data_IF_877507713658
#
_entry.id   IF_877507713658
#
_cell.length_a   1.000
_cell.length_b   1.000
_cell.length_c   1.000
_cell.angle_alpha   90.00
_cell.angle_beta   90.00
_cell.angle_gamma   90.00
#
_symmetry.space_group_name_H-M   'P 1'
#
loop_
_entity.id
_entity.type
_entity.pdbx_description
1 polymer ?
#
# COMPACT_ATOMS: atom_id res chain seq x y z
N UNK A 1 -3.39 41.99 -18.56
CA UNK A 1 -3.81 40.69 -18.48
C UNK A 1 -3.06 40.16 -17.39
N UNK A 2 -2.87 39.54 -16.26
CA UNK A 2 -2.67 39.06 -15.14
C UNK A 2 -2.97 37.90 -14.56
N UNK A 3 -1.79 37.04 -14.39
CA UNK A 3 -2.48 35.50 -13.83
C UNK A 3 -2.43 35.43 -12.52
N UNK A 4 -3.50 35.39 -11.93
CA UNK A 4 -3.85 34.80 -10.25
C UNK A 4 -3.85 33.86 -10.17
N UNK A 5 -3.74 33.84 -8.68
CA UNK A 5 -4.31 32.17 -7.92
C UNK A 5 -4.99 32.23 -6.89
N UNK A 6 -6.38 32.26 -6.59
CA UNK A 6 -7.44 32.66 -5.74
C UNK A 6 -7.81 31.00 -4.86
N UNK A 7 -7.70 31.20 -3.68
CA UNK A 7 -8.00 29.55 -3.07
C UNK A 7 -9.14 30.47 -1.92
N UNK A 8 -10.37 30.06 -2.17
CA UNK A 8 -11.38 30.74 -1.08
C UNK A 8 -12.67 29.86 -0.56
N UNK A 9 -12.91 29.75 0.64
CA UNK A 9 -13.62 28.85 1.32
C UNK A 9 -15.48 29.48 0.83
N UNK A 10 -16.10 28.47 0.27
CA UNK A 10 -17.69 28.76 -0.22
C UNK A 10 -18.71 27.48 1.01
N UNK A 11 -19.28 28.27 1.45
CA UNK A 11 -20.63 27.16 1.96
C UNK A 11 -20.92 26.03 0.65
N UNK A 12 -20.95 25.04 0.96
CA UNK A 12 -21.20 23.96 0.12
C UNK A 12 -22.68 23.96 -0.21
N UNK A 13 -23.89 24.95 -0.90
CA UNK A 13 -24.85 25.08 -1.26
C UNK A 13 -25.30 25.24 -2.57
N UNK A 14 -25.92 24.74 -3.33
CA UNK A 14 -26.08 25.12 -4.39
C UNK A 14 -26.46 26.60 -4.86
N UNK A 15 -25.69 27.16 -5.86
CA UNK A 15 -25.76 28.60 -6.19
C UNK A 15 -24.40 29.33 -6.03
N UNK A 16 -24.28 28.64 -4.82
CA UNK A 16 -23.07 29.67 -3.79
C UNK A 16 -21.50 30.06 -4.39
N UNK A 17 -21.37 29.07 -5.52
CA UNK A 17 -20.22 29.16 -6.46
C UNK A 17 -20.68 30.25 -8.00
N UNK A 18 -22.20 30.16 -7.60
CA UNK A 18 -22.44 31.12 -9.36
C UNK A 18 -22.18 32.40 -8.80
N UNK A 19 -22.63 32.85 -7.57
CA UNK A 19 -22.54 33.89 -6.89
C UNK A 19 -21.24 34.77 -6.73
N UNK A 20 -20.24 34.10 -6.28
CA UNK A 20 -19.00 33.81 -6.71
C UNK A 20 -18.22 34.22 -7.89
N UNK A 21 -18.81 33.33 -8.51
CA UNK A 21 -18.00 33.42 -9.78
C UNK A 21 -18.82 34.61 -10.84
N UNK A 22 -19.88 35.13 -10.67
CA UNK A 22 -20.59 36.76 -10.93
C UNK A 22 -19.67 37.44 -10.41
N UNK A 23 -19.55 37.34 -9.31
CA UNK A 23 -18.65 39.08 -8.88
C UNK A 23 -17.06 38.95 -9.54
N UNK A 24 -16.83 37.87 -9.76
CA UNK A 24 -15.78 38.17 -10.28
C UNK A 24 -15.68 38.54 -11.84
N UNK A 25 -16.53 38.06 -12.71
CA UNK A 25 -17.03 38.36 -13.42
C UNK A 25 -17.62 39.09 -13.79
N UNK A 26 -18.05 40.37 -12.68
CA UNK A 26 -17.92 41.87 -12.61
C UNK A 26 -17.12 42.58 -12.43
N UNK A 27 -16.08 41.94 -12.39
CA UNK A 27 -14.32 42.97 -12.13
C UNK A 27 -14.31 42.44 -13.70
N UNK A 28 -14.43 41.90 -14.94
CA UNK A 28 -13.43 41.32 -16.05
C UNK A 28 -12.94 40.19 -15.92
N UNK A 29 -12.67 39.33 -14.88
CA UNK A 29 -11.65 38.32 -14.09
C UNK A 29 -12.44 37.17 -14.70
N UNK A 30 -11.53 36.87 -15.94
CA UNK A 30 -11.96 35.33 -16.44
C UNK A 30 -10.94 34.20 -15.68
N UNK A 31 -12.19 33.11 -15.62
CA UNK A 31 -11.65 32.06 -14.66
C UNK A 31 -11.36 31.25 -16.14
N UNK A 32 -10.07 30.66 -15.77
CA UNK A 32 -8.90 29.50 -16.20
C UNK A 32 -9.27 28.34 -15.53
N UNK A 33 -9.28 28.06 -14.83
CA UNK A 33 -9.89 26.19 -14.25
C UNK A 33 -9.81 27.04 -12.71
N UNK A 34 -10.49 25.59 -12.41
CA UNK A 34 -11.52 25.61 -10.92
C UNK A 34 -11.14 24.65 -10.07
N UNK A 35 -10.35 24.51 -9.19
CA UNK A 35 -10.67 22.75 -8.53
C UNK A 35 -11.35 23.23 -6.83
N UNK A 36 -12.65 21.74 -7.12
CA UNK A 36 -12.97 22.42 -5.66
C UNK A 36 -12.51 21.10 -4.40
N UNK A 37 -12.87 21.37 -3.56
CA UNK A 37 -11.69 20.23 -2.32
C UNK A 37 -13.10 20.27 -1.29
N UNK A 38 -14.12 19.49 -0.92
CA UNK A 38 -14.51 19.47 0.00
C UNK A 38 -13.97 19.33 1.45
N UNK A 39 -14.60 19.94 2.57
CA UNK A 39 -13.95 20.20 3.58
C UNK A 39 -14.65 20.00 3.90
N UNK A 40 -15.10 20.04 5.77
CA UNK A 40 -15.97 20.21 6.95
C UNK A 40 -16.52 21.43 7.23
N UNK A 41 -15.90 22.19 6.98
CA UNK A 41 -15.91 24.02 7.21
C UNK A 41 -16.51 24.56 5.51
N UNK A 42 -16.50 23.56 4.62
CA UNK A 42 -17.04 24.62 3.28
C UNK A 42 -16.31 23.65 2.07
N UNK A 43 -17.02 23.76 0.93
CA UNK A 43 -16.24 23.61 -0.29
C UNK A 43 -14.77 25.06 -0.13
N UNK A 44 -13.54 24.19 -0.51
CA UNK A 44 -12.44 24.99 -0.51
C UNK A 44 -11.97 24.79 -1.96
N UNK A 45 -12.19 26.34 -2.73
CA UNK A 45 -12.70 26.30 -4.35
C UNK A 45 -11.08 27.34 -4.75
N UNK A 46 -10.19 26.67 -5.62
CA UNK A 46 -9.07 26.94 -6.08
C UNK A 46 -9.26 27.57 -7.31
N UNK A 47 -8.97 28.61 -7.48
CA UNK A 47 -9.17 28.94 -9.00
C UNK A 47 -7.64 29.96 -9.65
N UNK A 48 -7.54 29.25 -10.66
CA UNK A 48 -6.40 30.20 -11.66
C UNK A 48 -7.15 31.14 -12.49
N UNK A 49 -7.26 32.36 -12.07
CA UNK A 49 -7.67 33.10 -13.03
C UNK A 49 -7.05 34.21 -13.96
N UNK A 50 -7.57 35.00 -15.13
CA UNK A 50 -6.79 35.73 -15.63
C UNK A 50 -7.68 37.39 -15.06
N UNK A 51 -7.03 38.41 -15.14
CA UNK A 51 -7.80 39.70 -14.42
C UNK A 51 -6.77 40.92 -14.72
N UNK A 52 -8.36 42.01 -15.37
CA UNK A 52 -7.55 43.17 -15.86
C UNK A 52 -5.88 43.60 -15.48
N UNK A 53 -5.20 44.25 -15.58
CA UNK A 53 -3.96 44.73 -15.04
C UNK A 53 -4.13 45.47 -14.30
N UNK A 54 -5.09 46.28 -13.72
CA UNK A 54 -5.17 47.45 -12.86
C UNK A 54 -5.64 46.97 -11.37
N UNK A 55 -6.47 45.61 -11.14
CA UNK A 55 -6.44 44.64 -10.43
C UNK A 55 -5.66 44.64 -9.53
N UNK A 56 -6.00 44.96 -8.33
CA UNK A 56 -4.60 44.78 -7.28
C UNK A 56 -5.38 43.36 -5.80
N UNK A 57 -4.15 42.94 -5.65
CA UNK A 57 -4.88 41.35 -4.70
C UNK A 57 -5.74 41.36 -4.08
N UNK A 58 -5.91 43.11 -3.45
CA UNK A 58 -7.24 43.42 -2.67
C UNK A 58 -8.51 43.71 -2.99
N UNK A 59 -8.17 44.23 -4.42
CA UNK A 59 -9.54 44.16 -5.56
C UNK A 59 -10.10 42.90 -5.94
N UNK A 60 -9.52 42.19 -5.90
CA UNK A 60 -9.92 40.40 -5.63
C UNK A 60 -10.39 39.67 -4.30
N UNK A 61 -9.95 40.05 -3.47
CA UNK A 61 -10.24 39.94 -1.87
C UNK A 61 -11.58 40.21 -1.70
N UNK A 62 -11.60 41.11 -2.37
CA UNK A 62 -12.95 42.21 -2.03
C UNK A 62 -14.64 41.53 -2.75
N UNK A 63 -13.50 41.18 -4.07
CA UNK A 63 -14.77 40.69 -5.11
C UNK A 63 -14.92 39.19 -4.81
N UNK A 64 -14.07 38.22 -4.02
CA UNK A 64 -14.10 37.10 -3.52
C UNK A 64 -15.45 37.26 -2.01
N UNK A 65 -15.06 37.86 -1.58
CA UNK A 65 -15.35 38.48 -0.64
C UNK A 65 -17.56 38.52 -0.52
N UNK A 66 -17.43 39.90 -1.30
CA UNK A 66 -18.73 40.17 -2.38
C UNK A 66 -19.40 38.81 -2.75
N UNK A 67 -18.58 37.87 -3.17
CA UNK A 67 -19.28 37.03 -3.64
C UNK A 67 -19.49 35.41 -2.62
N UNK A 68 -19.35 35.96 -1.30
CA UNK A 68 -19.76 34.96 -0.13
C UNK A 68 -18.45 34.04 0.20
N UNK A 69 -17.48 34.57 -0.82
CA UNK A 69 -16.39 33.58 -0.04
C UNK A 69 -15.42 33.65 1.12
N UNK A 70 -15.21 32.96 2.07
CA UNK A 70 -14.33 33.24 2.84
C UNK A 70 -13.11 32.55 3.35
N UNK A 71 -12.09 33.25 4.00
CA UNK A 71 -10.84 32.69 3.99
C UNK A 71 -9.99 33.19 2.99
N UNK A 72 -9.99 33.70 2.44
CA UNK A 72 -9.84 33.87 1.24
C UNK A 72 -8.06 34.47 0.97
N UNK A 73 -7.11 33.67 -0.17
CA UNK A 73 -5.85 34.21 0.04
C UNK A 73 -5.78 33.90 -2.12
N UNK A 74 -4.98 34.97 -2.01
CA UNK A 74 -4.98 35.76 -3.50
C UNK A 74 -3.54 35.50 -3.47
N UNK A 75 -2.71 34.85 -4.58
CA UNK A 75 -1.22 35.06 -5.14
C UNK A 75 -1.20 34.97 -6.71
N UNK A 76 -0.25 35.72 -7.07
CA UNK A 76 0.41 36.07 -8.25
C UNK A 76 0.58 34.64 -8.92
N UNK A 77 0.13 34.47 -10.19
CA UNK A 77 0.99 33.34 -11.16
C UNK A 77 1.37 33.42 -12.20
N UNK A 78 2.07 32.13 -12.73
CA UNK A 78 2.67 32.12 -13.81
C UNK A 78 2.30 31.15 -14.90
N UNK A 79 3.19 31.41 -16.10
CA UNK A 79 2.63 30.49 -16.79
C UNK A 79 2.56 28.79 -16.79
N UNK A 80 3.64 28.86 -15.75
CA UNK A 80 2.99 27.03 -15.28
C UNK A 80 2.35 26.80 -14.79
N UNK A 81 1.57 27.59 -14.32
CA UNK A 81 0.30 27.30 -13.50
C UNK A 81 -1.40 26.82 -14.11
N UNK A 82 -1.24 27.71 -15.71
CA UNK A 82 -2.16 27.01 -16.97
C UNK A 82 -1.83 25.31 -17.02
N UNK A 83 -0.57 24.78 -16.65
CA UNK A 83 -0.74 23.34 -17.00
C UNK A 83 -1.84 22.84 -15.51
N UNK A 84 -2.74 21.77 -16.09
CA UNK A 84 -3.60 21.52 -14.96
C UNK A 84 -2.88 20.41 -13.77
N UNK A 85 -3.30 20.45 -12.78
CA UNK A 85 -2.96 19.02 -11.72
C UNK A 85 -2.60 18.35 -12.15
N UNK A 86 -3.89 17.41 -12.44
CA UNK A 86 -3.64 15.90 -13.55
C UNK A 86 -2.41 15.58 -14.32
N UNK A 87 -1.94 16.90 -14.90
CA UNK A 87 -0.43 16.30 -16.10
C UNK A 87 0.61 16.95 -15.20
N UNK A 88 0.63 17.93 -14.16
CA UNK A 88 1.81 18.16 -13.33
C UNK A 88 1.86 16.52 -12.23
N UNK A 89 1.08 16.09 -11.85
CA UNK A 89 1.07 15.22 -11.11
C UNK A 89 1.67 13.72 -11.71
N UNK A 90 1.38 14.20 -13.11
CA UNK A 90 1.75 12.56 -13.91
C UNK A 90 3.76 13.06 -14.03
N UNK A 91 3.89 14.23 -14.44
CA UNK A 91 5.22 14.86 -15.24
C UNK A 91 5.92 14.56 -13.48
N UNK A 92 5.41 14.77 -12.66
CA UNK A 92 6.14 14.93 -11.24
C UNK A 92 6.88 13.29 -10.58
N UNK A 93 5.67 12.27 -11.08
CA UNK A 93 5.60 11.02 -11.00
C UNK A 93 6.87 10.04 -12.17
N UNK A 94 6.65 10.95 -13.51
CA UNK A 94 7.76 10.15 -14.15
C UNK A 94 8.94 10.82 -13.81
N UNK A 95 8.84 12.16 -13.23
CA UNK A 95 10.82 12.27 -12.27
C UNK A 95 11.12 11.15 -11.84
N UNK A 96 10.17 11.16 -10.14
CA UNK A 96 10.63 10.18 -9.08
C UNK A 96 10.80 9.27 -9.86
N UNK A 97 10.05 8.03 -10.67
CA UNK A 97 10.56 7.27 -11.42
C UNK A 97 12.07 6.70 -11.93
N UNK A 98 12.42 8.05 -12.66
CA UNK A 98 14.51 8.50 -13.21
C UNK A 98 14.93 8.76 -12.19
N UNK A 99 14.47 9.58 -10.96
CA UNK A 99 15.32 9.85 -9.93
C UNK A 99 14.49 10.03 -8.56
N UNK A 100 15.04 8.83 -8.06
CA UNK A 100 13.96 8.45 -6.56
C UNK A 100 14.26 9.66 -5.26
N UNK A 101 15.64 10.14 -5.48
CA UNK A 101 15.91 10.70 -4.13
C UNK A 101 15.91 12.16 -4.50
N UNK A 102 14.93 12.89 -5.39
CA UNK A 102 14.38 13.92 -5.71
C UNK A 102 13.05 13.34 -4.66
N UNK A 103 12.36 12.68 -4.37
CA UNK A 103 10.84 12.81 -3.68
C UNK A 103 10.77 14.31 -2.92
N UNK A 104 11.78 14.60 -2.13
CA UNK A 104 11.32 16.14 -1.04
C UNK A 104 11.13 17.00 -1.66
N UNK A 105 12.26 17.16 -3.10
CA UNK A 105 11.57 18.41 -4.40
C UNK A 105 10.55 18.04 -5.08
N UNK A 106 9.83 16.70 -5.21
CA UNK A 106 8.63 16.61 -5.95
C UNK A 106 7.73 16.41 -5.30
N UNK A 107 7.92 16.59 -3.81
CA UNK A 107 6.80 17.09 -2.49
C UNK A 107 6.28 17.95 -2.62
N UNK A 108 7.83 19.52 -2.74
CA UNK A 108 7.72 20.82 -2.69
C UNK A 108 6.59 21.25 -3.56
N UNK A 109 7.24 20.96 -4.81
CA UNK A 109 6.73 20.96 -6.18
C UNK A 109 4.89 20.50 -5.80
N UNK A 110 4.90 19.49 -5.79
CA UNK A 110 3.27 18.71 -5.63
C UNK A 110 2.60 19.52 -4.73
N UNK A 111 3.04 20.09 -3.52
CA UNK A 111 2.41 20.85 -2.75
C UNK A 111 1.74 22.25 -2.77
N UNK A 112 2.87 22.74 -3.76
CA UNK A 112 3.64 24.08 -3.50
C UNK A 112 4.17 24.69 -1.96
N UNK A 113 4.39 23.95 -1.84
CA UNK A 113 5.29 24.46 -0.50
C UNK A 113 6.44 25.15 0.00
N UNK A 114 6.35 25.82 1.03
CA UNK A 114 7.31 26.84 1.45
C UNK A 114 9.01 25.70 1.52
N UNK A 115 8.72 24.98 2.51
CA UNK A 115 9.23 24.17 3.00
C UNK A 115 9.29 22.60 2.90
N UNK A 116 10.45 21.83 2.77
CA UNK A 116 10.13 20.36 2.79
C UNK A 116 11.52 19.60 3.61
N UNK A 117 11.06 19.31 5.29
CA UNK A 117 12.42 19.02 5.90
C UNK A 117 11.91 17.57 5.98
N UNK A 118 13.16 16.56 6.17
CA UNK A 118 13.41 14.64 6.26
C UNK A 118 13.79 14.74 7.86
N UNK A 119 13.16 14.02 8.67
CA UNK A 119 13.40 13.56 9.70
C UNK A 119 13.91 11.90 9.77
N UNK A 120 14.84 11.83 10.48
CA UNK A 120 15.27 10.06 10.71
C UNK A 120 14.26 9.67 11.85
N UNK A 121 13.71 10.06 12.51
CA UNK A 121 12.59 9.59 13.23
C UNK A 121 11.23 9.56 12.62
N UNK A 122 10.18 8.54 13.15
CA UNK A 122 8.53 8.63 12.89
C UNK A 122 8.19 9.62 13.92
N UNK A 123 7.49 11.34 13.34
CA UNK A 123 6.82 11.75 13.88
C UNK A 123 5.73 11.07 14.79
N UNK A 124 5.98 11.87 16.69
CA UNK A 124 5.17 11.12 16.99
C UNK A 124 3.99 10.73 17.21
N UNK A 125 2.96 11.79 16.27
CA UNK A 125 1.65 12.05 16.13
C UNK A 125 1.42 10.97 14.74
N UNK A 126 1.89 10.59 14.10
CA UNK A 126 1.53 9.82 13.25
C UNK A 126 1.71 10.40 11.86
N UNK A 127 0.94 9.91 10.93
CA UNK A 127 0.70 10.73 9.23
C UNK A 127 0.05 11.78 9.75
N UNK A 128 -0.44 12.59 8.98
CA UNK A 128 -0.91 13.97 9.44
C UNK A 128 -1.29 15.36 8.61
N UNK A 129 -2.21 16.40 8.72
CA UNK A 129 -1.73 17.87 8.65
C UNK A 129 -2.85 18.41 9.32
N UNK A 130 -1.84 19.68 9.34
CA UNK A 130 -2.74 20.68 10.17
C UNK A 130 -2.77 21.84 9.31
N UNK A 131 -2.91 23.20 9.70
CA UNK A 131 -3.42 24.48 9.24
C UNK A 131 -1.88 24.70 8.25
N UNK A 132 -0.62 24.60 8.65
CA UNK A 132 0.34 24.91 8.05
C UNK A 132 1.51 23.98 7.72
N UNK A 133 1.30 23.23 8.69
CA UNK A 133 2.18 21.57 8.49
C UNK A 133 1.41 20.21 7.84
N UNK A 134 2.34 19.47 7.29
CA UNK A 134 2.22 18.07 6.86
C UNK A 134 3.30 17.15 6.85
N UNK A 135 2.48 16.18 7.65
CA UNK A 135 3.77 15.45 8.17
C UNK A 135 3.60 13.68 7.19
N UNK A 136 4.47 13.48 6.45
CA UNK A 136 4.24 12.19 4.90
C UNK A 136 5.41 11.26 5.74
N UNK A 137 5.30 10.01 6.08
CA UNK A 137 6.12 8.80 6.76
C UNK A 137 6.70 8.66 5.02
N UNK A 138 8.14 8.58 4.86
CA UNK A 138 8.88 8.05 3.82
C UNK A 138 8.74 6.69 3.91
N UNK A 139 8.69 6.18 2.60
CA UNK A 139 8.71 4.59 2.29
C UNK A 139 10.11 4.17 2.83
N UNK A 140 10.81 4.71 2.64
CA UNK A 140 13.04 4.20 3.03
C UNK A 140 12.78 4.52 4.52
N UNK A 141 12.03 5.36 5.25
CA UNK A 141 11.97 5.83 6.80
C UNK A 141 12.15 6.65 7.08
N UNK A 142 11.71 7.19 8.18
CA UNK A 142 11.57 8.44 8.38
C UNK A 142 10.37 8.81 8.06
N UNK A 143 9.99 10.47 8.21
CA UNK A 143 9.51 11.23 7.78
C UNK A 143 9.69 12.51 7.43
N UNK A 144 9.11 13.09 6.19
CA UNK A 144 8.58 14.58 5.61
C UNK A 144 7.92 15.23 6.60
N UNK A 145 8.67 16.51 6.72
CA UNK A 145 7.63 17.81 7.54
C UNK A 145 7.75 18.69 6.32
N UNK A 146 6.66 19.10 5.87
CA UNK A 146 6.41 19.86 4.69
C UNK A 146 5.68 20.99 5.45
N UNK A 147 6.21 22.62 5.30
CA UNK A 147 5.38 23.71 5.70
C UNK A 147 4.96 24.58 4.72
N UNK A 148 3.97 25.12 5.13
CA UNK A 148 3.57 26.00 4.18
C UNK A 148 2.65 27.34 5.08
N UNK A 149 3.26 28.70 4.74
CA UNK A 149 2.52 29.71 5.37
C UNK A 149 1.36 29.72 4.90
N UNK A 150 0.65 30.14 3.92
CA UNK A 150 -0.37 30.11 3.42
C UNK A 150 -0.38 29.43 1.47
N UNK A 151 -1.60 28.96 1.54
CA UNK A 151 -3.02 28.58 2.01
C UNK A 151 -2.75 27.42 2.67
N UNK A 152 -3.58 27.57 3.95
CA UNK A 152 -3.51 25.80 4.52
C UNK A 152 -4.05 24.36 3.64
N UNK A 153 -3.93 23.44 4.28
CA UNK A 153 -3.63 22.36 3.65
C UNK A 153 -5.10 21.74 3.28
N UNK A 154 -5.33 21.07 2.33
CA UNK A 154 -6.63 20.23 2.51
C UNK A 154 -6.39 18.76 2.47
N UNK A 155 -7.67 18.02 2.79
CA UNK A 155 -7.75 16.76 2.83
C UNK A 155 -7.39 15.86 1.13
N UNK A 156 -7.57 16.82 0.46
CA UNK A 156 -7.32 16.72 -1.12
C UNK A 156 -5.61 16.82 -1.92
N UNK A 157 -5.18 17.72 -0.84
CA UNK A 157 -3.42 17.65 -0.97
C UNK A 157 -2.78 16.79 -0.29
N UNK A 158 -3.73 16.58 1.01
CA UNK A 158 -2.89 15.25 1.84
C UNK A 158 -3.12 13.71 1.14
N UNK A 159 -4.19 13.41 0.43
CA UNK A 159 -4.32 12.25 -0.12
C UNK A 159 -3.80 12.31 -1.32
N UNK A 160 -3.09 13.48 -2.02
CA UNK A 160 -2.06 13.09 -3.57
C UNK A 160 -0.81 13.10 -3.06
N UNK A 161 -0.61 13.64 -1.60
CA UNK A 161 0.91 13.28 -1.22
C UNK A 161 0.66 12.23 -0.88
N UNK A 162 -0.05 11.37 -0.41
CA UNK A 162 0.25 9.78 0.31
C UNK A 162 0.23 9.11 -0.94
N UNK A 163 -0.34 9.22 -2.14
CA UNK A 163 -0.24 8.61 -3.39
C UNK A 163 0.99 8.43 -3.91
N UNK A 164 1.95 10.04 -3.90
CA UNK A 164 2.80 10.06 -4.45
C UNK A 164 4.04 9.42 -3.74
N UNK A 165 3.87 9.12 -2.27
CA UNK A 165 4.60 8.61 -1.31
C UNK A 165 4.40 6.93 -1.64
N UNK A 166 3.37 6.28 -1.74
CA UNK A 166 2.60 5.10 -2.28
C UNK A 166 3.80 4.69 -3.89
N UNK A 167 3.66 5.72 -4.65
CA UNK A 167 4.65 5.75 -6.18
C UNK A 167 6.49 5.35 -5.48
N UNK A 168 6.90 5.92 -4.74
CA UNK A 168 7.88 6.46 -4.71
C UNK A 168 8.43 5.46 -4.02
N UNK A 169 7.78 4.70 -2.81
CA UNK A 169 7.87 3.14 -1.52
C UNK A 169 7.59 1.85 -3.37
N UNK A 170 6.96 2.22 -4.22
CA UNK A 170 7.12 1.34 -5.14
C UNK A 170 8.45 1.42 -6.13
N UNK A 171 8.77 2.51 -6.64
CA UNK A 171 9.89 2.95 -7.46
C UNK A 171 11.28 2.35 -6.42
N UNK A 172 11.47 2.41 -5.29
CA UNK A 172 12.23 2.59 -4.15
C UNK A 172 12.91 0.57 -3.83
N UNK A 173 11.29 0.08 -3.93
CA UNK A 173 11.25 -1.32 -3.68
C UNK A 173 12.24 -2.08 -4.97
N UNK A 174 11.71 -1.37 -6.09
CA UNK A 174 12.19 -1.81 -7.22
C UNK A 174 13.76 -1.72 -7.76
N UNK A 175 14.14 -0.42 -7.58
CA UNK A 175 15.33 0.20 -6.93
C UNK A 175 16.77 -0.61 -6.67
N UNK A 176 16.56 -0.93 -5.32
CA UNK A 176 17.15 -1.55 -4.91
C UNK A 176 17.50 -3.13 -5.48
N UNK A 177 16.50 -3.67 -6.26
CA UNK A 177 16.48 -4.77 -6.85
C UNK A 177 17.56 -4.76 -7.86
N UNK A 178 17.99 -3.40 -8.28
CA UNK A 178 18.75 -3.62 -8.94
C UNK A 178 20.49 -3.15 -8.58
N UNK A 179 21.43 -4.38 -8.34
CA UNK A 179 22.26 -3.88 -7.74
C UNK A 179 23.66 -4.69 -8.08
N UNK A 180 24.84 -4.17 -8.13
CA UNK A 180 26.08 -5.13 -8.92
C UNK A 180 26.91 -5.64 -7.30
N UNK A 181 26.73 -6.99 -7.36
CA UNK A 181 27.18 -7.73 -6.48
C UNK A 181 28.61 -8.06 -6.45
N UNK A 182 29.91 -7.94 -6.00
CA UNK A 182 31.02 -8.41 -5.67
C UNK A 182 30.98 -9.61 -4.56
N UNK A 183 30.96 -10.51 -5.87
CA UNK A 183 31.51 -12.09 -5.14
C UNK A 183 32.33 -11.78 -4.39
N UNK A 184 32.86 -13.16 -3.34
CA UNK A 184 34.17 -13.43 -2.72
C UNK A 184 35.36 -13.26 -3.73
N UNK A 185 35.22 -14.22 -4.94
CA UNK A 185 36.10 -14.14 -5.72
C UNK A 185 36.38 -13.07 -7.14
N UNK A 186 35.71 -11.62 -6.47
CA UNK A 186 35.99 -10.78 -7.50
C UNK A 186 35.66 -10.20 -8.79
N UNK A 187 33.84 -11.62 -8.80
CA UNK A 187 33.10 -11.75 -9.80
C UNK A 187 32.03 -10.30 -9.53
N UNK A 188 31.80 -9.79 -10.42
CA UNK A 188 31.03 -8.41 -10.69
C UNK A 188 29.65 -9.32 -11.15
N UNK A 189 28.69 -9.26 -10.43
CA UNK A 189 26.67 -9.59 -10.79
C UNK A 189 25.97 -8.92 -10.50
N UNK A 190 25.19 -7.88 -11.28
CA UNK A 190 24.44 -7.73 -11.40
C UNK A 190 23.24 -8.14 -11.49
N UNK A 191 22.75 -7.66 -10.01
CA UNK A 191 21.39 -8.30 -10.22
C UNK A 191 20.18 -7.33 -9.82
N UNK A 192 18.86 -7.89 -10.92
CA UNK A 192 18.00 -7.56 -11.68
C UNK A 192 16.39 -7.31 -11.36
N UNK A 193 15.72 -6.88 -10.88
CA UNK A 193 14.33 -7.36 -11.91
C UNK A 193 14.22 -8.54 -13.08
N UNK A 194 13.30 -9.24 -12.95
CA UNK A 194 12.98 -9.59 -15.06
C UNK A 194 12.00 -9.40 -15.28
N UNK A 195 12.35 -8.98 -16.53
CA UNK A 195 11.17 -8.57 -17.55
C UNK A 195 10.92 -9.78 -18.63
N UNK A 196 10.06 -9.71 -18.81
CA UNK A 196 9.40 -10.70 -19.89
C UNK A 196 9.81 -10.86 -21.25
N UNK A 197 10.65 -10.27 -21.36
CA UNK A 197 11.69 -10.30 -22.73
C UNK A 197 13.07 -11.23 -22.29
N UNK A 198 13.46 -11.27 -21.02
CA UNK A 198 14.01 -11.99 -20.16
C UNK A 198 14.05 -13.30 -20.86
N UNK A 199 12.55 -13.97 -21.10
CA UNK A 199 12.47 -15.37 -21.60
C UNK A 199 13.62 -16.33 -22.45
N UNK A 200 14.19 -16.08 -23.28
CA UNK A 200 15.04 -16.51 -23.87
C UNK A 200 16.33 -16.67 -22.77
N UNK A 201 16.99 -15.20 -22.31
CA UNK A 201 18.15 -15.69 -21.67
C UNK A 201 18.01 -16.85 -20.15
N UNK A 202 16.68 -16.63 -19.55
CA UNK A 202 16.02 -17.62 -19.11
C UNK A 202 15.84 -19.17 -19.45
N UNK A 203 15.70 -19.04 -20.51
CA UNK A 203 15.41 -20.44 -20.88
C UNK A 203 17.17 -20.70 -21.19
N UNK A 204 17.86 -20.47 -21.92
CA UNK A 204 19.04 -20.87 -21.88
C UNK A 204 19.71 -21.03 -21.00
N UNK A 205 19.60 -20.30 -19.37
CA UNK A 205 19.84 -20.49 -18.23
C UNK A 205 19.52 -21.72 -17.79
N UNK A 206 18.31 -22.19 -17.93
CA UNK A 206 18.07 -23.68 -17.59
C UNK A 206 18.19 -24.54 -18.64
N UNK A 207 18.64 -24.75 -19.68
CA UNK A 207 19.51 -25.73 -20.82
C UNK A 207 20.77 -25.53 -20.04
N UNK A 208 21.14 -24.63 -19.71
CA UNK A 208 22.96 -25.03 -19.23
C UNK A 208 23.07 -25.59 -17.20
N UNK A 209 21.83 -25.20 -16.99
CA UNK A 209 21.44 -25.70 -16.00
C UNK A 209 21.50 -27.84 -15.63
N UNK A 210 22.34 -28.08 -15.04
CA UNK A 210 22.20 -29.77 -14.16
C UNK A 210 20.83 -30.17 -14.22
N UNK A 211 20.37 -31.83 -14.24
CA UNK A 211 18.83 -32.34 -13.94
C UNK A 211 18.87 -32.14 -12.62
N UNK A 212 19.88 -32.78 -11.78
CA UNK A 212 19.62 -31.95 -10.13
C UNK A 212 20.03 -30.73 -9.67
N UNK A 213 20.00 -29.81 -10.54
CA UNK A 213 19.75 -28.45 -10.03
C UNK A 213 18.46 -28.03 -10.38
N UNK A 214 17.96 -28.49 -11.79
CA UNK A 214 16.23 -28.43 -11.67
C UNK A 214 15.30 -28.94 -11.49
N UNK A 215 15.53 -30.69 -11.08
CA UNK A 215 14.93 -31.40 -9.93
C UNK A 215 14.91 -30.58 -8.47
N UNK A 216 16.22 -29.96 -7.79
CA UNK A 216 15.61 -29.18 -6.77
C UNK A 216 15.17 -28.35 -6.60
N UNK A 217 14.78 -27.35 -8.01
CA UNK A 217 14.11 -26.02 -8.49
C UNK A 217 12.47 -26.31 -8.64
N UNK A 218 12.47 -27.49 -9.02
CA UNK A 218 10.88 -27.30 -9.65
C UNK A 218 10.82 -29.32 -8.76
N UNK A 219 10.58 -29.80 -7.67
CA UNK A 219 10.20 -30.96 -7.03
C UNK A 219 9.08 -31.42 -6.98
N UNK A 220 8.19 -30.73 -7.54
CA UNK A 220 6.74 -31.50 -7.92
C UNK A 220 6.78 -31.32 -9.31
N UNK A 221 7.71 -31.08 -10.43
CA UNK A 221 7.68 -31.34 -11.53
C UNK A 221 8.80 -32.48 -12.32
N UNK A 222 7.83 -33.29 -13.22
CA UNK A 222 8.64 -34.49 -13.69
C UNK A 222 9.70 -33.98 -15.07
N UNK A 223 9.32 -32.56 -15.51
CA UNK A 223 9.74 -32.44 -16.97
C UNK A 223 10.27 -30.64 -16.35
N UNK A 224 10.95 -30.26 -17.36
CA UNK A 224 11.14 -28.59 -17.44
C UNK A 224 10.07 -27.62 -17.38
N UNK A 225 9.88 -26.43 -17.12
CA UNK A 225 8.87 -25.71 -17.65
C UNK A 225 8.87 -25.53 -18.50
N UNK A 226 7.82 -25.45 -19.48
CA UNK A 226 7.32 -25.00 -20.75
C UNK A 226 7.73 -23.22 -20.61
N UNK A 227 7.90 -22.72 -21.88
CA UNK A 227 7.90 -21.31 -22.31
C UNK A 227 7.00 -20.15 -21.32
N UNK A 228 5.39 -20.69 -21.75
CA UNK A 228 4.35 -20.03 -20.52
C UNK A 228 4.88 -20.24 -19.26
N UNK A 229 4.71 -21.52 -18.56
CA UNK A 229 5.25 -21.50 -17.51
C UNK A 229 6.38 -20.48 -16.73
N UNK A 230 7.47 -19.63 -17.49
CA UNK A 230 8.56 -19.25 -17.35
C UNK A 230 8.28 -18.43 -17.90
N UNK A 231 7.41 -17.38 -18.30
CA UNK A 231 6.53 -16.23 -18.85
C UNK A 231 6.11 -15.65 -17.16
N UNK A 232 5.02 -16.83 -16.77
CA UNK A 232 4.61 -16.51 -15.32
C UNK A 232 5.48 -16.43 -14.57
N UNK A 233 6.65 -16.78 -14.53
CA UNK A 233 7.46 -16.78 -13.27
C UNK A 233 7.99 -15.67 -13.30
N UNK A 234 8.96 -15.27 -14.68
CA UNK A 234 9.25 -13.79 -14.94
C UNK A 234 8.62 -12.59 -14.49
N UNK A 235 6.96 -13.00 -14.57
CA UNK A 235 5.92 -11.40 -14.48
C UNK A 235 4.88 -12.40 -13.38
N UNK A 236 5.28 -12.61 -12.12
CA UNK A 236 4.05 -13.11 -11.15
C UNK A 236 2.97 -11.56 -10.91
N UNK A 237 1.74 -11.79 -11.15
CA UNK A 237 0.58 -11.06 -10.83
C UNK A 237 1.10 -10.47 -9.15
N UNK A 238 1.53 -11.56 -8.09
CA UNK A 238 1.69 -10.43 -6.88
C UNK A 238 3.09 -11.09 -6.42
N UNK A 239 4.29 -10.37 -6.52
CA UNK A 239 5.83 -10.82 -6.10
C UNK A 239 7.10 -10.44 -7.13
N UNK A 240 8.17 -10.52 -6.62
CA UNK A 240 9.33 -10.73 -7.75
C UNK A 240 9.90 -11.38 -7.94
N UNK A 241 10.44 -11.53 -9.15
CA UNK A 241 11.47 -12.28 -9.56
C UNK A 241 12.91 -11.73 -10.21
N UNK A 242 14.17 -11.47 -9.38
CA UNK A 242 15.48 -11.35 -9.46
C UNK A 242 16.07 -12.12 -10.56
N UNK A 243 16.54 -11.87 -11.45
CA UNK A 243 18.19 -12.20 -12.19
C UNK A 243 19.18 -11.68 -11.71
N UNK A 244 20.34 -12.67 -12.13
CA UNK A 244 21.35 -11.96 -11.83
C UNK A 244 22.31 -12.31 -12.85
N UNK A 245 22.93 -11.28 -13.70
CA UNK A 245 23.84 -11.42 -14.62
C UNK A 245 25.08 -10.87 -14.60
N UNK A 246 26.26 -11.30 -15.13
CA UNK A 246 27.35 -11.77 -14.78
C UNK A 246 28.04 -9.59 -15.40
N UNK A 247 28.29 -9.39 -14.80
CA UNK A 247 29.59 -7.95 -15.64
C UNK A 247 30.90 -8.34 -15.64
N UNK A 248 31.21 -7.98 -17.02
CA UNK A 248 32.51 -7.61 -17.91
C UNK A 248 33.34 -9.14 -18.34
N UNK A 249 32.31 -9.75 -18.73
CA UNK A 249 32.69 -10.75 -19.43
C UNK A 249 32.76 -10.83 -20.93
N UNK A 250 33.83 -11.61 -21.83
CA UNK A 250 33.85 -11.78 -22.74
C UNK A 250 32.64 -12.61 -23.63
N UNK A 251 31.63 -12.42 -22.91
CA UNK A 251 30.09 -13.20 -22.94
C UNK A 251 29.14 -12.68 -23.37
N UNK A 252 28.02 -13.23 -23.74
CA UNK A 252 26.22 -12.30 -23.66
C UNK A 252 25.83 -11.69 -22.55
N UNK A 253 26.12 -9.86 -22.81
CA UNK A 253 26.02 -8.98 -21.44
C UNK A 253 24.89 -9.61 -21.12
N UNK A 254 23.82 -10.28 -21.54
CA UNK A 254 22.46 -10.06 -21.34
C UNK A 254 22.39 -11.67 -20.48
N UNK A 255 23.35 -12.88 -20.24
CA UNK A 255 23.49 -13.83 -19.92
C UNK A 255 22.97 -13.91 -18.76
N UNK A 256 21.74 -14.06 -18.20
CA UNK A 256 20.97 -14.82 -17.35
C UNK A 256 22.34 -16.10 -16.37
N UNK A 257 22.45 -15.81 -14.75
CA UNK A 257 23.46 -16.80 -14.27
C UNK A 257 22.16 -17.68 -13.18
N UNK A 258 21.59 -16.92 -12.46
CA UNK A 258 20.31 -16.91 -11.24
C UNK A 258 19.98 -16.31 -11.55
N UNK A 259 18.52 -16.97 -11.21
CA UNK A 259 16.85 -16.55 -11.33
C UNK A 259 16.28 -17.04 -9.63
N UNK A 260 15.92 -15.99 -8.88
CA UNK A 260 15.18 -15.83 -7.83
C UNK A 260 13.53 -15.67 -7.38
N UNK A 261 13.01 -16.28 -7.47
CA UNK A 261 11.39 -16.20 -7.32
C UNK A 261 10.82 -15.86 -5.88
N UNK A 262 9.91 -14.76 -5.79
CA UNK A 262 9.07 -14.53 -4.94
C UNK A 262 7.63 -14.71 -5.23
N UNK A 263 7.05 -15.16 -5.10
CA UNK A 263 5.17 -15.54 -5.30
C UNK A 263 4.62 -14.66 -4.22
N UNK A 264 3.16 -14.36 -3.95
CA UNK A 264 2.75 -13.93 -2.69
C UNK A 264 1.50 -15.32 -2.46
N UNK A 265 1.71 -15.82 -1.38
CA UNK A 265 0.34 -16.85 -0.93
C UNK A 265 0.07 -16.30 -0.01
N UNK A 266 -1.48 -15.66 -0.41
CA UNK A 266 -1.88 -15.07 1.05
C UNK A 266 -0.81 -14.10 2.01
N UNK A 267 -0.88 -14.09 3.12
CA UNK A 267 0.06 -13.54 4.06
C UNK A 267 1.42 -13.62 4.17
N UNK A 268 1.93 -15.03 3.28
CA UNK A 268 3.25 -15.56 3.07
C UNK A 268 3.89 -15.35 1.39
N UNK A 269 5.50 -14.86 1.36
CA UNK A 269 5.53 -15.16 0.41
C UNK A 269 7.04 -16.32 0.01
N UNK A 270 6.67 -17.10 -0.97
CA UNK A 270 7.39 -18.61 -1.27
C UNK A 270 8.48 -17.90 -1.89
N UNK A 271 9.32 -18.47 -1.68
CA UNK A 271 11.31 -18.10 -2.84
C UNK A 271 11.37 -19.26 -3.24
N UNK A 272 11.88 -19.22 -3.84
CA UNK A 272 12.53 -20.67 -5.27
C UNK A 272 13.75 -19.55 -5.32
N UNK A 273 14.71 -20.14 -5.67
CA UNK A 273 16.38 -19.93 -6.12
C UNK A 273 16.20 -20.81 -7.23
N UNK A 274 16.94 -20.53 -8.44
CA UNK A 274 17.88 -21.58 -9.68
C UNK A 274 19.60 -20.93 -10.08
N UNK A 275 20.29 -21.24 -9.48
CA UNK A 275 21.45 -20.79 -9.73
C UNK A 275 22.69 -21.17 -10.70
N UNK A 276 22.94 -21.27 -11.84
CA UNK A 276 23.81 -22.15 -12.95
C UNK A 276 25.38 -22.85 -11.95
N UNK A 277 25.09 -24.23 -12.45
CA UNK A 277 26.14 -24.97 -11.44
C UNK A 277 27.66 -24.63 -11.16
N UNK A 278 28.07 -23.70 -12.00
CA UNK A 278 29.06 -23.17 -12.45
C UNK A 278 29.03 -21.74 -11.02
N UNK A 279 28.12 -21.34 -11.00
CA UNK A 279 28.08 -20.03 -10.05
C UNK A 279 27.61 -20.50 -8.96
N UNK A 280 27.40 -22.05 -8.57
CA UNK A 280 27.15 -22.31 -7.08
C UNK A 280 28.12 -22.10 -6.01
N UNK A 281 27.84 -21.93 -4.78
CA UNK A 281 29.00 -22.16 -3.72
C UNK A 281 29.70 -20.74 -3.99
N UNK A 282 29.65 -19.60 -4.48
CA UNK A 282 30.16 -18.36 -4.98
C UNK A 282 29.30 -17.41 -4.05
N UNK A 283 28.43 -17.90 -3.16
CA UNK A 283 27.57 -16.92 -2.01
C UNK A 283 26.47 -15.72 -2.78
N UNK A 284 26.06 -16.42 -4.03
CA UNK A 284 25.05 -15.74 -5.04
C UNK A 284 23.37 -16.14 -4.20
N UNK A 285 23.44 -17.65 -4.44
CA UNK A 285 21.80 -17.65 -4.06
C UNK A 285 21.56 -17.14 -2.46
N UNK A 286 22.49 -16.65 -1.88
CA UNK A 286 22.19 -16.32 -0.41
C UNK A 286 22.29 -15.11 -0.59
N UNK A 287 23.01 -14.26 -1.28
CA UNK A 287 22.45 -12.59 -1.91
C UNK A 287 21.26 -12.16 -2.33
N UNK A 288 21.07 -13.26 -3.22
CA UNK A 288 19.43 -13.28 -4.02
C UNK A 288 18.82 -13.75 -2.24
N UNK A 289 18.51 -14.72 -2.02
CA UNK A 289 17.54 -14.82 -0.67
C UNK A 289 17.37 -13.59 0.25
N UNK A 290 18.49 -13.18 0.59
CA UNK A 290 18.60 -11.83 2.03
C UNK A 290 17.88 -10.91 0.52
N UNK A 291 17.55 -10.01 -0.56
CA UNK A 291 17.01 -9.30 -1.65
C UNK A 291 15.74 -9.72 -1.10
N UNK A 292 15.35 -10.98 -1.87
CA UNK A 292 13.70 -11.40 -1.81
C UNK A 292 13.34 -11.08 -0.12
N UNK A 293 13.95 -11.62 1.02
CA UNK A 293 13.71 -11.46 2.43
C UNK A 293 13.18 -10.12 2.67
N UNK A 294 14.45 -9.39 2.16
CA UNK A 294 14.23 -7.84 2.35
C UNK A 294 13.22 -7.47 1.75
N UNK A 295 12.64 -7.78 0.52
CA UNK A 295 11.65 -7.01 -0.19
C UNK A 295 10.28 -7.58 0.27
N UNK A 296 10.12 -9.25 1.08
CA UNK A 296 9.13 -9.77 1.57
C UNK A 296 9.00 -8.66 3.27
N UNK A 297 10.33 -8.20 3.99
CA UNK A 297 9.70 -7.28 5.12
C UNK A 297 8.99 -5.83 4.64
N UNK A 298 9.35 -5.57 3.73
CA UNK A 298 9.07 -4.29 2.92
C UNK A 298 7.69 -4.01 2.44
N UNK A 299 6.72 -5.50 1.84
CA UNK A 299 6.09 -5.99 1.69
C UNK A 299 4.75 -5.81 2.52
N UNK A 300 5.50 -6.00 4.39
CA UNK A 300 4.54 -6.44 4.99
C UNK A 300 3.81 -7.79 5.01
N UNK A 301 4.82 -8.59 4.59
CA UNK A 301 4.54 -10.46 4.32
C UNK A 301 4.93 -10.91 5.84
N UNK A 302 4.24 -12.01 6.15
CA UNK A 302 4.34 -12.60 7.47
C UNK A 302 5.62 -13.40 7.86
N UNK A 303 5.53 -14.25 6.63
CA UNK A 303 6.66 -14.90 6.87
C UNK A 303 6.76 -15.54 5.15
N UNK A 304 7.99 -15.87 4.94
CA UNK A 304 8.19 -16.39 4.19
C UNK A 304 8.64 -17.75 4.02
N UNK A 305 8.17 -18.53 2.64
CA UNK A 305 7.66 -19.86 2.85
C UNK A 305 8.79 -20.49 1.30
N UNK A 306 9.40 -21.81 1.43
CA UNK A 306 9.99 -22.62 0.59
C UNK A 306 9.51 -23.73 0.82
N UNK A 307 9.50 -24.27 -0.57
CA UNK A 307 8.90 -25.93 -1.06
C UNK A 307 10.20 -26.37 -1.72
N UNK A 308 10.93 -27.40 -1.02
CA UNK A 308 12.09 -28.13 -1.46
C UNK A 308 12.73 -29.27 -0.60
N UNK A 309 13.36 -30.24 -1.72
CA UNK A 309 13.44 -31.85 -1.29
C UNK A 309 14.63 -31.75 -0.06
N UNK A 310 14.30 -32.76 0.55
CA UNK A 310 15.31 -32.88 1.85
C UNK A 310 16.36 -33.01 1.50
N UNK A 311 16.59 -33.65 0.33
CA UNK A 311 18.67 -33.67 -0.16
C UNK A 311 18.98 -32.29 -0.32
N UNK A 312 17.88 -31.02 -0.57
CA UNK A 312 18.78 -29.78 -0.71
C UNK A 312 19.93 -29.22 0.13
N UNK A 313 20.58 -29.70 0.84
CA UNK A 313 21.03 -29.37 1.95
C UNK A 313 21.64 -27.56 1.79
N UNK A 314 22.00 -27.14 0.61
CA UNK A 314 22.44 -25.79 -0.24
C UNK A 314 20.48 -24.92 0.49
N UNK A 315 20.15 -25.00 0.15
CA UNK A 315 18.75 -24.09 0.51
C UNK A 315 18.45 -24.29 1.70
N UNK A 316 18.16 -25.42 2.94
CA UNK A 316 18.34 -25.53 4.12
C UNK A 316 19.06 -24.95 4.81
N UNK A 317 20.44 -24.76 4.34
CA UNK A 317 21.44 -23.97 4.96
C UNK A 317 21.36 -22.59 4.47
N UNK A 318 20.57 -22.25 3.60
CA UNK A 318 20.70 -20.94 3.35
C UNK A 318 19.44 -20.41 4.22
N UNK A 319 17.89 -21.15 4.23
CA UNK A 319 17.31 -20.70 5.31
C UNK A 319 17.07 -20.85 6.69
N UNK A 320 18.26 -21.63 6.88
CA UNK A 320 18.64 -21.67 8.70
C UNK A 320 19.47 -20.65 8.95
N UNK A 321 20.13 -19.70 7.85
CA UNK A 321 21.01 -18.14 8.50
C UNK A 321 19.51 -17.01 8.68
N UNK A 322 18.71 -17.47 8.45
CA UNK A 322 17.97 -16.29 8.76
C UNK A 322 17.09 -16.32 10.30
N UNK A 323 17.53 -17.56 11.02
CA UNK A 323 17.49 -18.08 12.61
C UNK A 323 16.39 -17.19 13.06
N UNK A 324 14.83 -17.55 12.97
CA UNK A 324 13.87 -16.87 13.20
C UNK A 324 13.30 -18.62 13.47
N UNK A 325 12.94 -19.14 14.44
CA UNK A 325 11.80 -20.50 14.69
C UNK A 325 10.77 -20.38 13.77
N UNK A 326 10.73 -21.24 12.80
CA UNK A 326 10.08 -21.77 11.61
C UNK A 326 9.20 -23.15 11.71
N UNK A 327 8.60 -23.18 11.07
CA UNK A 327 7.73 -24.68 10.89
C UNK A 327 8.47 -25.04 9.56
N UNK A 328 8.75 -26.26 10.17
CA UNK A 328 9.41 -27.36 8.83
C UNK A 328 8.07 -28.11 8.95
N UNK A 329 7.63 -28.64 8.13
CA UNK A 329 6.92 -29.69 7.73
C UNK A 329 7.27 -30.58 6.72
N UNK A 330 7.03 -31.61 6.62
CA UNK A 330 7.46 -32.77 5.93
C UNK A 330 6.55 -33.90 4.92
N UNK A 331 6.44 -33.83 3.53
CA UNK A 331 5.45 -34.64 3.07
C UNK A 331 6.64 -35.47 2.24
N UNK A 332 6.94 -36.80 2.50
CA UNK A 332 7.99 -37.66 2.04
C UNK A 332 9.18 -37.29 1.90
N UNK A 333 9.99 -36.43 0.63
CA UNK A 333 10.77 -36.50 0.24
C UNK A 333 10.86 -34.77 0.18
N UNK A 334 9.81 -34.15 0.03
CA UNK A 334 9.26 -32.38 -0.27
C UNK A 334 9.47 -32.02 1.67
N UNK A 335 10.44 -30.57 1.80
CA UNK A 335 10.05 -30.47 2.68
C UNK A 335 9.24 -28.75 2.57
N UNK A 336 8.29 -28.60 3.24
CA UNK A 336 7.77 -26.77 3.09
C UNK A 336 8.14 -26.29 4.94
N UNK A 337 9.26 -25.59 4.39
CA UNK A 337 9.59 -24.26 5.43
C UNK A 337 9.26 -23.15 5.85
N UNK A 338 8.87 -22.69 6.35
CA UNK A 338 8.41 -21.06 7.01
C UNK A 338 9.32 -20.66 8.10
N UNK A 339 10.11 -19.30 7.60
CA UNK A 339 10.42 -18.67 8.06
C UNK A 339 9.76 -17.13 8.56
N UNK A 340 9.26 -16.60 9.73
CA UNK A 340 8.83 -15.57 10.26
C UNK A 340 9.64 -14.44 9.91
N UNK A 341 9.11 -13.03 9.23
CA UNK A 341 9.89 -11.87 8.77
C UNK A 341 9.45 -10.83 9.72
N UNK A 342 8.74 -10.76 10.88
CA UNK A 342 8.44 -10.28 11.47
C UNK A 342 8.37 -10.52 13.08
N UNK A 343 8.63 -9.79 14.23
CA UNK A 343 8.36 -10.59 15.51
C UNK A 343 6.31 -10.33 15.65
N UNK A 344 6.31 -11.51 15.50
CA UNK A 344 5.28 -11.52 16.13
C UNK A 344 5.13 -12.13 17.84
N UNK A 345 5.03 -10.78 18.13
CA UNK A 345 4.85 -11.23 19.76
C UNK A 345 3.41 -12.22 19.62
N UNK A 346 3.42 -13.47 20.13
CA UNK A 346 2.41 -14.30 20.40
C UNK A 346 1.16 -13.71 20.65
N UNK A 347 0.65 -13.21 19.82
CA UNK A 347 -1.06 -13.34 19.77
C UNK A 347 -1.18 -14.64 20.33
N UNK A 348 -1.76 -15.09 21.54
CA UNK A 348 -2.11 -16.17 21.86
C UNK A 348 -3.33 -16.83 20.71
N UNK A 349 -3.32 -18.30 20.73
CA UNK A 349 -4.30 -18.43 19.87
C UNK A 349 -5.63 -18.03 19.82
N UNK A 350 -6.72 -17.45 19.50
CA UNK A 350 -8.10 -17.53 19.71
C UNK A 350 -8.81 -18.38 20.48
N UNK A 351 -9.28 -18.74 22.19
CA UNK A 351 -9.61 -19.47 22.53
C UNK A 351 -10.68 -19.75 21.79
N UNK A 352 -10.71 -21.13 21.38
CA UNK A 352 -11.93 -21.76 20.72
C UNK A 352 -13.19 -21.52 21.95
N UNK A 353 -13.88 -20.88 21.55
CA UNK A 353 -15.18 -20.78 22.29
C UNK A 353 -16.11 -22.06 22.11
N UNK A 354 -15.18 -23.01 23.55
CA UNK A 354 -15.87 -24.44 23.98
C UNK A 354 -17.37 -23.94 23.93
N UNK A 355 -18.21 -24.02 23.59
CA UNK A 355 -20.05 -23.99 24.62
C UNK A 355 -19.76 -24.20 25.84
N UNK A 356 -19.76 -23.03 26.43
CA UNK A 356 -20.30 -22.75 27.84
C UNK A 356 -21.52 -24.26 28.17
N UNK A 357 -21.60 -25.16 28.14
CA UNK A 357 -22.66 -25.66 29.15
C UNK A 357 -22.78 -25.36 30.30
N UNK A 358 -24.03 -24.59 30.44
CA UNK A 358 -24.44 -24.52 31.77
C UNK A 358 -24.33 -25.56 32.46
N UNK A 359 -23.83 -25.51 34.16
CA UNK A 359 -24.10 -26.63 35.09
C UNK A 359 -25.57 -26.95 35.31
N UNK A 360 -26.17 -27.73 35.23
CA UNK A 360 -27.67 -28.18 35.86
C UNK A 360 -27.30 -27.82 37.30
N UNK A 361 -27.76 -27.61 38.32
CA UNK A 361 -27.27 -27.66 39.45
C UNK A 361 -28.64 -28.81 40.53
N UNK A 362 -27.10 -29.41 41.02
CA UNK A 362 -27.55 -30.24 41.84
C UNK A 362 -28.43 -29.86 43.21
N UNK A 363 -29.46 -30.68 43.50
CA UNK A 363 -30.10 -30.44 44.59
C UNK A 363 -29.59 -30.36 45.78
N UNK A 364 -29.68 -29.76 46.85
CA UNK A 364 -29.18 -30.14 48.38
C UNK A 364 -30.12 -31.22 49.34
N UNK A 365 -29.77 -32.40 49.74
CA UNK A 365 -30.27 -33.16 50.51
C UNK A 365 -30.32 -32.38 51.95
N UNK A 366 -30.60 -32.78 52.97
CA UNK A 366 -31.49 -31.92 54.07
C UNK A 366 -30.02 -32.05 54.67
N UNK A 367 -30.82 -31.38 55.96
CA UNK A 367 -30.11 -30.98 57.57
C UNK A 367 -29.30 -30.33 57.61
N UNK A 368 -28.88 -29.10 58.75
CA UNK A 368 -30.21 -28.72 59.61
C UNK A 368 -30.18 -27.62 60.51
N UNK A 369 -31.14 -27.34 60.81
CA UNK A 369 -30.86 -25.86 62.11
C UNK A 369 -31.61 -24.31 61.96
N UNK A 370 -32.93 -24.55 62.23
CA UNK A 370 -33.62 -23.09 63.44
C UNK A 370 -33.58 -22.11 62.81
N UNK A 371 -34.72 -21.08 63.35
CA UNK A 371 -34.73 -20.03 63.99
C UNK A 371 -36.01 -19.01 63.54
N UNK A 372 -37.07 -19.05 63.08
CA UNK A 372 -38.27 -17.80 63.48
C UNK A 372 -37.85 -16.70 62.78
N UNK A 373 -38.81 -16.10 62.21
CA UNK A 373 -39.88 -14.66 62.43
C UNK A 373 -40.28 -14.52 61.22
N UNK A 374 -41.79 -14.05 61.70
CA UNK A 374 -43.03 -13.13 61.38
C UNK A 374 -42.42 -12.12 59.71
N UNK A 375 -43.28 -12.48 58.93
CA UNK A 375 -44.59 -12.69 58.84
C UNK A 375 -45.59 -11.22 57.87
N UNK A 376 -46.89 -11.46 57.20
CA UNK A 376 -47.93 -10.57 56.70
C UNK A 376 -47.16 -10.21 55.38
N UNK A 377 -48.13 -10.11 54.39
CA UNK A 377 -49.26 -10.39 53.79
C UNK A 377 -49.68 -9.18 53.24
N UNK A 378 -50.61 -9.02 51.91
CA UNK A 378 -51.87 -9.58 51.24
C UNK A 378 -52.33 -9.17 49.86
N UNK A 379 -53.23 -10.14 49.59
CA UNK A 379 -54.22 -9.69 48.51
C UNK A 379 -54.18 -9.12 47.37
N UNK A 380 -54.47 -10.04 45.76
CA UNK A 380 -55.76 -9.37 45.15
C UNK A 380 -55.96 -8.42 44.91
N UNK A 381 -56.81 -8.81 42.98
CA UNK A 381 -57.47 -9.52 42.07
C UNK A 381 -57.61 -8.84 41.06
N UNK A 382 -58.23 -9.30 40.12
CA UNK A 382 -58.39 -9.92 38.94
C UNK A 382 -59.60 -9.17 37.72
N UNK A 383 -58.61 -9.77 36.60
CA UNK A 383 -59.12 -10.49 35.50
C UNK A 383 -61.07 -9.32 34.73
N UNK A 384 -61.12 -10.09 33.53
CA UNK A 384 -60.63 -10.64 31.99
C UNK A 384 -61.42 -9.96 30.91
N UNK A 385 -60.94 -10.60 29.92
CA UNK A 385 -62.07 -10.98 28.68
C UNK A 385 -62.50 -9.76 27.32
N UNK A 386 -62.76 -10.50 26.02
CA UNK A 386 -61.98 -10.70 25.26
C UNK A 386 -62.57 -10.16 23.75
N UNK A 387 -62.08 -10.13 22.68
CA UNK A 387 -62.59 -10.54 21.03
C UNK A 387 -61.88 -10.76 20.05
N UNK A 388 -61.19 -11.74 19.25
CA UNK A 388 -61.28 -12.11 18.28
C UNK A 388 -62.35 -12.42 16.94
N UNK A 389 -62.79 -11.99 16.02
CA UNK A 389 -62.16 -13.36 14.66
C UNK A 389 -61.41 -12.13 12.98
N UNK A 390 -60.67 -13.39 12.33
CA UNK A 390 -60.51 -14.04 11.55
C UNK A 390 -60.70 -13.02 9.97
N UNK A 391 -59.93 -13.60 9.27
CA UNK A 391 -60.09 -13.80 7.33
C UNK A 391 -59.08 -13.80 7.00
N UNK A 392 -59.31 -15.04 5.61
CA UNK A 392 -57.98 -16.34 5.02
C UNK A 392 -57.66 -15.33 3.74
N UNK A 393 -56.61 -15.60 3.02
CA UNK A 393 -56.32 -15.87 2.21
C UNK A 393 -56.76 -16.10 0.60
N UNK A 394 -55.98 -15.83 -0.28
CA UNK A 394 -55.99 -16.93 -1.62
C UNK A 394 -55.19 -15.58 -2.54
N UNK A 395 -53.61 -16.15 -3.24
CA UNK A 395 -53.35 -16.91 -4.27
C UNK A 395 -53.33 -16.70 -6.11
N UNK A 396 -52.66 -16.57 -7.02
CA UNK A 396 -52.69 -16.31 -8.19
C UNK A 396 -51.54 -14.86 -8.54
N UNK A 397 -50.70 -15.20 -9.29
CA UNK A 397 -50.28 -15.49 -10.55
C UNK A 397 -50.31 -14.81 -11.45
N UNK A 398 -49.29 -14.51 -12.22
CA UNK A 398 -48.97 -14.43 -13.75
C UNK A 398 -47.49 -13.62 -13.86
N UNK A 399 -46.48 -13.85 -14.70
CA UNK A 399 -44.96 -13.16 -15.43
C UNK A 399 -46.05 -13.73 -16.92
N UNK A 400 -45.34 -13.58 -18.06
CA UNK A 400 -44.13 -12.91 -18.46
C UNK A 400 -43.95 -11.81 -19.33
N UNK A 401 -42.79 -11.29 -19.73
CA UNK A 401 -42.04 -10.82 -21.00
C UNK A 401 -42.17 -9.17 -21.04
N UNK A 402 -41.13 -8.93 -21.76
CA UNK A 402 -39.86 -8.60 -22.37
C UNK A 402 -38.95 -8.48 -21.36
#
# INVERSE_FOLDING_TARGET
MTLWRIRATVTDRPGFLSVLTASLALRGVNILTVQVHTTEAGAVDDFLVDAPAELTADDLVAAVEKGRGRDCWVARSEAQGLVDQPTRALGLATRLVHDPDALGETLRTLLAADSVTWRPLPAAGGPGYDRGAMRLPDPDGGTFEVGRSAPAFTPAEFARAQALLELAGAVLRRSVEHVTLVLPEGAEVLVRPALTEDLAAVQAMHQRCSADTLRRRYPTMADRPDGERLRRLLAPARGVTLLAVPEGGTGDPDRVVAMANLVAEGELAQVALLVEDAWQRRGLGGALLRRLATYADRGGYAALSAYTPADNVGMLRLLNRFHRPGAVERDGNLLSVTVPLAERSAAAPPAERLGTRLPIPAQPGPGAAAGSGRGLGTSAGPRPGPGVPAGRARAAAEAPET
#
